data_IF_285466840785
#
_entry.id   IF_285466840785
#
_cell.length_a   1.000
_cell.length_b   1.000
_cell.length_c   1.000
_cell.angle_alpha   90.00
_cell.angle_beta   90.00
_cell.angle_gamma   90.00
#
_symmetry.space_group_name_H-M   'P 1'
#
loop_
_entity.id
_entity.type
_entity.pdbx_description
1 polymer ?
#
# COMPACT_ATOMS: atom_id res chain seq x y z
N UNK A 1 11.34 1.49 3.78
CA UNK A 1 9.84 1.68 2.65
C UNK A 1 10.13 2.88 2.05
N UNK A 2 10.56 3.02 0.97
CA UNK A 2 10.44 4.06 -0.91
C UNK A 2 9.76 3.84 -1.39
N UNK A 3 9.04 5.28 -1.47
CA UNK A 3 8.13 5.19 -2.54
C UNK A 3 8.34 6.23 -3.42
N UNK A 4 8.68 5.94 -4.60
CA UNK A 4 8.49 7.22 -6.10
C UNK A 4 7.94 6.85 -6.90
N UNK A 5 7.66 8.07 -7.96
CA UNK A 5 6.89 8.13 -8.86
C UNK A 5 7.77 8.98 -10.22
N UNK A 6 8.16 8.08 -11.51
CA UNK A 6 8.35 8.74 -12.44
C UNK A 6 7.07 10.35 -13.47
N UNK A 7 7.82 10.63 -14.17
CA UNK A 7 7.37 11.50 -14.86
C UNK A 7 6.28 10.99 -15.48
N UNK A 8 5.87 9.90 -15.95
CA UNK A 8 4.73 9.12 -16.44
C UNK A 8 3.93 8.76 -15.65
N UNK A 9 3.51 9.27 -14.58
CA UNK A 9 2.66 9.23 -13.27
C UNK A 9 2.77 7.33 -13.19
N UNK A 10 3.89 6.69 -13.06
CA UNK A 10 4.07 4.94 -12.47
C UNK A 10 4.54 5.39 -11.23
N UNK A 11 3.77 4.58 -10.28
CA UNK A 11 4.32 4.73 -9.13
C UNK A 11 5.30 3.46 -8.78
N UNK A 12 6.13 3.61 -7.96
CA UNK A 12 7.00 2.24 -7.28
C UNK A 12 7.41 2.35 -5.78
N UNK A 13 6.65 1.40 -5.37
CA UNK A 13 6.93 1.56 -3.95
C UNK A 13 8.02 -0.31 -3.75
N UNK A 14 8.75 0.39 -3.01
CA UNK A 14 10.04 -0.61 -2.59
C UNK A 14 9.72 -0.60 -1.18
N UNK A 15 9.52 -2.04 -0.56
CA UNK A 15 9.54 -2.01 0.88
C UNK A 15 10.30 -3.44 1.14
N UNK A 16 11.73 -2.61 1.78
CA UNK A 16 12.79 -3.50 2.00
C UNK A 16 13.11 -3.90 3.79
N UNK A 17 13.24 -5.14 3.97
CA UNK A 17 13.07 -5.80 4.75
C UNK A 17 14.45 -6.74 4.95
N UNK A 18 14.45 -7.07 6.32
CA UNK A 18 16.02 -8.16 6.36
C UNK A 18 14.80 -9.73 5.84
N UNK A 19 13.97 -9.71 5.81
CA UNK A 19 12.93 -10.98 5.56
C UNK A 19 12.65 -11.40 4.00
N UNK A 20 12.18 -10.41 3.87
CA UNK A 20 12.30 -10.09 1.93
C UNK A 20 12.35 -8.81 1.87
N UNK A 21 12.74 -8.43 0.11
CA UNK A 21 12.50 -7.23 -0.49
C UNK A 21 11.27 -7.03 -1.39
N UNK A 22 10.21 -6.59 -1.37
CA UNK A 22 8.89 -6.60 -2.34
C UNK A 22 9.24 -5.34 -2.89
N UNK A 23 9.24 -5.16 -4.13
CA UNK A 23 8.80 -4.28 -5.26
C UNK A 23 7.71 -4.06 -6.40
N UNK A 24 6.73 -2.86 -6.22
CA UNK A 24 5.45 -3.29 -6.89
C UNK A 24 5.67 -1.77 -7.88
N UNK A 25 5.08 -1.59 -8.82
CA UNK A 25 4.94 -0.55 -9.91
C UNK A 25 3.28 -0.76 -9.94
N UNK A 26 2.91 0.51 -10.23
CA UNK A 26 1.21 0.74 -10.12
C UNK A 26 1.03 2.19 -10.69
N UNK A 27 0.03 1.90 -11.68
CA UNK A 27 -0.88 3.68 -11.66
C UNK A 27 -2.10 3.55 -10.74
N UNK A 28 -2.41 4.92 -10.47
CA UNK A 28 -3.07 5.38 -9.29
C UNK A 28 -4.28 5.28 -10.26
N UNK A 29 -5.76 4.59 -9.59
CA UNK A 29 -7.30 4.01 -10.34
C UNK A 29 -6.75 2.83 -11.11
N UNK A 30 -5.86 2.50 -10.83
CA UNK A 30 -5.87 0.95 -11.85
C UNK A 30 -5.30 -0.11 -11.41
N UNK A 31 -6.22 -1.43 -11.46
CA UNK A 31 -5.92 -2.59 -11.22
C UNK A 31 -5.09 -3.23 -11.65
N UNK A 32 -4.38 -3.82 -10.71
CA UNK A 32 -3.13 -4.59 -11.20
C UNK A 32 -3.22 -5.91 -10.40
N UNK A 33 -2.50 -6.81 -11.08
CA UNK A 33 -2.27 -8.23 -10.39
C UNK A 33 -0.85 -8.35 -9.48
N UNK A 34 -1.13 -8.32 -8.12
CA UNK A 34 0.15 -8.27 -7.01
C UNK A 34 0.19 -9.47 -6.34
N UNK A 35 1.74 -9.90 -6.12
CA UNK A 35 2.40 -10.62 -5.65
C UNK A 35 2.22 -10.62 -4.22
N UNK A 36 1.39 -10.74 -3.13
CA UNK A 36 2.06 -10.47 -1.97
C UNK A 36 3.47 -11.32 -1.26
N UNK A 37 3.50 -10.83 -0.24
CA UNK A 37 4.92 -11.27 -0.01
C UNK A 37 5.09 -12.42 0.87
N UNK A 38 3.27 -13.13 1.08
CA UNK A 38 3.26 -14.31 1.31
C UNK A 38 3.34 -15.62 0.19
N UNK A 39 3.14 -15.09 -1.05
CA UNK A 39 3.23 -15.31 -2.39
C UNK A 39 1.52 -16.01 -2.73
N UNK A 40 0.90 -14.99 -2.02
CA UNK A 40 -0.36 -14.69 -2.64
C UNK A 40 -0.69 -14.08 -3.76
N UNK A 41 -1.40 -14.71 -4.84
CA UNK A 41 -1.95 -13.48 -6.28
C UNK A 41 -3.27 -12.81 -5.58
N UNK A 42 -3.06 -11.23 -5.15
CA UNK A 42 -3.99 -10.56 -5.03
C UNK A 42 -4.34 -9.61 -6.51
N UNK A 43 -5.43 -9.08 -6.90
CA UNK A 43 -5.88 -7.86 -7.38
C UNK A 43 -5.62 -6.29 -6.69
N UNK A 44 -4.96 -6.19 -6.86
CA UNK A 44 -4.57 -4.60 -6.04
C UNK A 44 -5.06 -3.06 -6.93
N UNK A 45 -5.66 -2.32 -6.20
CA UNK A 45 -6.58 -1.31 -6.97
C UNK A 45 -5.61 0.24 -5.98
N UNK A 46 -4.86 0.82 -6.31
CA UNK A 46 -4.27 2.14 -5.32
C UNK A 46 -5.04 3.33 -5.53
N UNK A 47 -5.89 4.30 -5.00
CA UNK A 47 -6.00 5.42 -5.34
C UNK A 47 -5.68 6.27 -4.28
N UNK A 48 -5.53 7.62 -4.43
CA UNK A 48 -4.98 8.48 -3.62
C UNK A 48 -6.57 9.97 -3.37
N UNK A 49 -6.58 9.84 -2.34
CA UNK A 49 -7.98 10.33 -1.90
C UNK A 49 -6.85 12.01 -1.50
N UNK A 50 -7.27 13.09 -2.52
CA UNK A 50 -7.30 14.50 -2.29
C UNK A 50 -7.64 15.26 -1.34
N UNK A 51 -9.14 14.68 -0.78
CA UNK A 51 -10.20 15.92 0.16
C UNK A 51 -9.56 14.88 1.36
N UNK A 52 -8.94 14.35 1.58
CA UNK A 52 -8.50 13.61 3.11
C UNK A 52 -7.21 13.08 3.12
N UNK A 53 -6.15 13.38 2.03
CA UNK A 53 -4.72 13.46 2.11
C UNK A 53 -4.13 11.78 2.06
N UNK A 54 -5.31 10.46 1.81
CA UNK A 54 -4.94 9.17 2.08
C UNK A 54 -5.05 8.43 1.11
N UNK A 55 -3.93 7.52 0.83
CA UNK A 55 -3.22 6.92 0.28
C UNK A 55 -4.19 5.21 0.46
N UNK A 56 -5.27 4.82 -0.44
CA UNK A 56 -6.15 3.72 -0.39
C UNK A 56 -5.47 2.93 -1.56
N UNK A 57 -5.40 1.75 -0.76
CA UNK A 57 -5.23 0.48 -1.44
C UNK A 57 -5.74 -0.68 -1.26
N UNK A 58 -6.95 -1.05 -1.52
CA UNK A 58 -7.70 -2.18 -1.83
C UNK A 58 -7.25 -3.78 -2.90
N UNK A 59 -7.11 -4.68 -1.97
CA UNK A 59 -6.58 -5.38 -2.57
C UNK A 59 -7.62 -6.85 -2.35
N UNK A 60 -8.19 -7.56 -3.46
CA UNK A 60 -8.60 -8.55 -3.63
C UNK A 60 -7.78 -10.21 -3.86
N UNK A 61 -8.27 -11.06 -2.84
CA UNK A 61 -7.55 -12.06 -3.34
C UNK A 61 -8.36 -13.12 -4.64
N UNK A 62 -7.76 -13.96 -4.86
CA UNK A 62 -8.53 -15.35 -5.58
C UNK A 62 -9.23 -16.19 -4.93
N UNK A 63 -9.61 -16.00 -3.28
CA UNK A 63 -10.63 -16.15 -2.56
C UNK A 63 -11.84 -15.32 -2.21
N UNK A 64 -11.79 -13.96 -2.56
CA UNK A 64 -12.63 -13.24 -2.71
C UNK A 64 -12.23 -12.55 -1.21
N UNK A 65 -11.44 -12.87 -0.36
CA UNK A 65 -10.92 -12.03 0.37
C UNK A 65 -10.63 -10.23 0.23
N UNK A 66 -11.52 -9.70 0.95
CA UNK A 66 -11.04 -8.43 0.72
C UNK A 66 -10.11 -7.60 1.89
N UNK A 67 -9.14 -7.02 1.53
CA UNK A 67 -8.15 -6.17 2.21
C UNK A 67 -8.35 -5.16 1.95
N UNK A 68 -8.60 -4.13 2.82
CA UNK A 68 -8.36 -2.52 2.49
C UNK A 68 -7.44 -1.90 3.34
N UNK A 69 -6.50 -0.87 3.25
CA UNK A 69 -4.90 -0.72 3.25
C UNK A 69 -5.18 0.60 3.06
N UNK A 70 -5.00 1.64 4.19
CA UNK A 70 -4.82 3.41 4.29
C UNK A 70 -3.53 3.63 4.99
N UNK A 71 -2.89 4.38 3.85
CA UNK A 71 -2.06 5.02 4.22
C UNK A 71 -2.12 6.74 4.49
N UNK A 72 -1.72 7.20 5.59
CA UNK A 72 -1.89 8.73 5.77
C UNK A 72 -0.47 9.16 6.67
N UNK A 73 -0.10 10.36 6.46
CA UNK A 73 0.76 11.24 7.73
C UNK A 73 -0.17 11.91 8.64
N UNK A 74 0.18 11.77 9.33
CA UNK A 74 0.07 12.21 11.09
C UNK A 74 -0.10 13.40 11.13
N UNK A 75 0.16 14.36 11.86
CA UNK A 75 0.16 15.70 12.86
C UNK A 75 1.73 15.67 13.30
N UNK A 76 1.95 14.67 13.54
CA UNK A 76 3.33 14.73 13.99
C UNK A 76 4.39 14.29 13.08
N UNK A 77 4.15 14.22 10.83
CA UNK A 77 5.07 13.91 9.97
C UNK A 77 5.04 12.25 9.97
N UNK A 78 4.35 11.60 11.23
CA UNK A 78 4.74 10.34 10.92
C UNK A 78 3.52 9.34 9.60
N UNK A 79 4.39 8.56 9.27
CA UNK A 79 3.46 7.65 8.15
C UNK A 79 2.72 6.54 9.41
N UNK A 80 0.92 6.75 9.00
CA UNK A 80 0.15 5.84 9.80
C UNK A 80 0.04 4.89 8.40
N UNK A 81 -0.35 3.09 8.57
CA UNK A 81 -0.41 2.66 7.91
C UNK A 81 -1.33 1.53 8.65
N UNK A 82 -2.87 1.46 8.42
CA UNK A 82 -3.68 1.19 8.83
C UNK A 82 -4.37 -0.55 7.89
N UNK A 83 -3.97 -1.75 8.13
CA UNK A 83 -4.92 -2.71 7.31
C UNK A 83 -5.99 -2.82 7.96
N UNK A 84 -7.06 -3.19 7.19
CA UNK A 84 -8.34 -4.47 7.51
C UNK A 84 -8.52 -5.09 6.62
N UNK A 85 -8.74 -6.59 7.60
CA UNK A 85 -9.30 -7.98 6.67
C UNK A 85 -10.34 -8.22 7.24
N UNK A 86 -11.87 -8.06 7.16
CA UNK A 86 -12.73 -8.27 7.75
C UNK A 86 -12.93 -7.57 8.66
N UNK A 87 -13.08 -8.34 9.95
CA UNK A 87 -13.30 -7.75 11.30
C UNK A 87 -11.75 -7.66 11.65
N UNK A 88 -10.93 -7.55 11.20
CA UNK A 88 -9.52 -7.73 11.81
C UNK A 88 -8.89 -6.57 11.32
N UNK A 89 -7.93 -5.23 12.20
CA UNK A 89 -7.63 -4.51 12.01
C UNK A 89 -5.90 -4.44 12.49
N UNK A 90 -4.86 -4.08 11.74
CA UNK A 90 -3.82 -4.36 12.07
C UNK A 90 -3.27 -2.70 11.47
N UNK A 91 -2.00 -2.00 12.84
CA UNK A 91 -1.74 -0.24 12.22
C UNK A 91 -0.01 -0.90 12.33
N UNK A 92 0.56 0.34 11.72
CA UNK A 92 2.02 -0.12 11.36
C UNK A 92 2.45 1.84 11.45
N UNK A 93 3.36 1.56 12.43
CA UNK A 93 3.55 3.39 12.11
C UNK A 93 5.56 3.66 11.59
N UNK A 94 5.31 4.30 10.72
CA UNK A 94 6.84 4.45 9.67
C UNK A 94 7.35 6.42 10.36
N UNK A 95 8.26 6.21 11.30
CA UNK A 95 9.08 7.20 11.28
C UNK A 95 9.60 7.55 9.61
N UNK A 96 9.64 8.71 8.98
CA UNK A 96 10.76 9.06 8.21
C UNK A 96 12.22 9.27 8.17
N UNK A 97 13.28 8.15 7.64
CA UNK A 97 14.63 8.05 7.66
C UNK A 97 15.12 9.71 7.17
N UNK A 98 16.48 10.18 7.38
CA UNK A 98 16.75 11.15 6.38
C UNK A 98 17.70 10.12 5.87
#
# INVERSE_FOLDING_TARGET
>A
MTISTDDNGKWTVKSESTFKTTVYEFTLGVEFDEVRADGAEVKSTITYDNETGRWIHDAIDKQGRKVHLERYIDDEGQQQVEFTCGNVKARRWYKRIE
#
